data_IF_941502051682
#
_entry.id   IF_941502051682
#
_cell.length_a   1.000
_cell.length_b   1.000
_cell.length_c   1.000
_cell.angle_alpha   90.00
_cell.angle_beta   90.00
_cell.angle_gamma   90.00
#
_symmetry.space_group_name_H-M   'P 1'
#
loop_
_entity.id
_entity.type
_entity.pdbx_description
1 polymer ?
#
# COMPACT_ATOMS: atom_id res chain seq x y z
N UNK A 1 15.81 22.34 3.58
CA UNK A 1 14.25 22.18 3.58
C UNK A 1 14.70 20.20 3.88
N UNK A 2 14.14 19.72 4.43
CA UNK A 2 14.39 18.12 4.70
C UNK A 2 13.39 17.65 3.38
N UNK A 3 13.50 16.82 2.47
CA UNK A 3 12.16 16.46 1.49
C UNK A 3 11.00 15.25 2.37
N UNK A 4 12.10 14.67 3.53
CA UNK A 4 11.25 13.54 4.41
C UNK A 4 11.56 13.78 5.94
N UNK A 5 10.63 13.18 6.68
CA UNK A 5 10.94 12.62 8.27
C UNK A 5 10.33 11.90 8.43
N UNK A 6 11.01 11.08 9.36
CA UNK A 6 10.63 9.46 9.80
C UNK A 6 9.98 9.99 11.35
N UNK A 7 8.68 9.43 11.41
CA UNK A 7 7.77 9.97 12.43
C UNK A 7 7.83 7.99 12.80
N UNK A 8 7.61 7.93 14.19
CA UNK A 8 7.77 6.74 14.61
C UNK A 8 7.32 5.10 13.87
N UNK A 9 6.53 4.92 12.63
CA UNK A 9 6.08 3.91 12.18
C UNK A 9 6.19 4.31 10.17
N UNK A 10 6.26 5.80 10.30
CA UNK A 10 5.68 6.18 8.80
C UNK A 10 6.40 7.46 8.60
N UNK A 11 6.50 7.72 7.38
CA UNK A 11 7.55 9.18 7.14
C UNK A 11 6.15 9.78 6.00
N UNK A 12 6.60 11.68 7.03
CA UNK A 12 5.83 12.47 6.08
C UNK A 12 6.90 12.87 4.86
N UNK A 13 6.39 13.64 4.20
CA UNK A 13 6.73 13.92 2.55
C UNK A 13 6.75 15.46 2.15
N UNK A 14 7.55 16.04 2.13
CA UNK A 14 7.66 17.27 1.94
C UNK A 14 8.03 17.97 0.57
N UNK A 15 7.64 19.28 0.24
CA UNK A 15 7.98 19.83 -0.87
C UNK A 15 7.43 21.24 -0.31
N UNK A 16 8.91 22.16 -0.73
CA UNK A 16 8.70 23.55 -0.05
C UNK A 16 8.94 23.70 1.18
N UNK A 17 8.25 22.83 2.29
CA UNK A 17 8.09 23.24 3.28
C UNK A 17 6.76 22.48 3.64
N UNK A 18 5.88 22.22 3.21
CA UNK A 18 4.38 22.06 3.38
C UNK A 18 4.33 20.40 3.22
N UNK A 19 4.02 19.70 3.90
CA UNK A 19 3.90 18.19 3.85
C UNK A 19 3.31 17.93 3.00
N UNK A 20 3.43 17.03 1.92
CA UNK A 20 2.35 16.96 0.82
C UNK A 20 2.04 15.51 0.37
N UNK A 21 2.40 14.30 1.59
CA UNK A 21 1.88 13.08 1.82
C UNK A 21 2.65 12.25 2.95
N UNK A 22 2.39 11.45 3.16
CA UNK A 22 3.25 10.21 3.99
C UNK A 22 3.15 8.95 3.15
N UNK A 23 4.04 8.13 3.65
CA UNK A 23 4.87 6.62 3.40
C UNK A 23 5.20 5.70 4.36
N UNK A 24 4.75 4.38 4.12
CA UNK A 24 4.68 3.61 4.86
C UNK A 24 5.05 2.29 4.39
N UNK A 25 5.62 1.08 5.31
CA UNK A 25 5.74 -0.50 4.78
C UNK A 25 4.09 -0.77 5.49
N UNK A 26 3.96 -1.65 4.81
CA UNK A 26 2.92 -2.87 4.93
C UNK A 26 3.47 -4.18 4.48
N UNK A 27 3.34 -4.95 5.45
CA UNK A 27 3.74 -6.35 5.40
C UNK A 27 2.42 -7.41 5.48
N UNK A 28 2.45 -8.38 4.65
CA UNK A 28 1.16 -8.87 3.97
C UNK A 28 2.04 -10.53 3.65
N UNK A 29 1.23 -12.11 4.29
CA UNK A 29 1.57 -13.45 3.85
C UNK A 29 1.31 -13.88 2.60
N UNK A 30 1.88 -13.61 1.15
CA UNK A 30 1.74 -14.65 0.20
C UNK A 30 1.27 -16.07 0.40
N UNK A 31 1.40 -16.55 -0.73
CA UNK A 31 1.73 -17.80 -1.18
C UNK A 31 3.02 -18.38 -1.02
N UNK A 32 4.12 -17.40 -1.51
CA UNK A 32 5.49 -17.98 -1.16
C UNK A 32 6.43 -17.66 -0.19
N UNK A 33 5.04 -16.57 1.20
CA UNK A 33 6.17 -15.95 2.52
C UNK A 33 5.42 -14.84 2.21
N UNK A 34 6.06 -14.16 2.87
CA UNK A 34 6.05 -12.40 3.56
C UNK A 34 6.41 -11.64 2.04
N UNK A 35 5.54 -10.42 2.19
CA UNK A 35 5.72 -9.26 0.90
C UNK A 35 5.23 -8.34 1.68
N UNK A 36 6.66 -7.56 1.39
CA UNK A 36 6.75 -6.30 2.06
C UNK A 36 6.54 -5.06 1.03
N UNK A 37 5.61 -4.40 1.26
CA UNK A 37 5.25 -3.06 0.61
C UNK A 37 5.44 -1.87 1.18
N UNK A 38 5.84 -1.45 0.06
CA UNK A 38 5.69 0.54 0.42
C UNK A 38 4.48 1.10 -0.02
N UNK A 39 3.98 1.86 0.63
CA UNK A 39 2.69 2.59 0.29
C UNK A 39 2.92 4.03 0.73
N UNK A 40 2.72 4.94 -0.65
CA UNK A 40 2.76 6.11 -0.46
C UNK A 40 1.23 6.84 -0.61
N UNK A 41 0.83 7.67 0.29
CA UNK A 41 -0.19 8.35 0.39
C UNK A 41 -0.47 9.49 0.08
N UNK A 42 -1.68 10.39 -0.04
CA UNK A 42 -2.01 11.68 -0.36
C UNK A 42 -2.38 12.39 0.75
N UNK A 43 -1.98 13.53 1.50
CA UNK A 43 -2.84 14.10 2.40
C UNK A 43 -3.96 14.14 2.88
N UNK A 44 -4.93 13.54 1.48
CA UNK A 44 -6.54 13.27 1.91
C UNK A 44 -6.43 11.70 2.24
N UNK A 45 -5.28 10.93 2.05
CA UNK A 45 -5.14 9.53 2.99
C UNK A 45 -5.93 8.88 1.67
N UNK A 46 -5.46 9.23 0.43
CA UNK A 46 -6.13 8.68 -0.66
C UNK A 46 -4.57 7.57 -0.97
N UNK A 47 -4.52 6.78 -1.39
CA UNK A 47 -3.13 6.11 -2.13
C UNK A 47 -2.93 6.51 -3.18
N UNK A 48 -1.45 7.33 -3.42
CA UNK A 48 -0.95 7.77 -4.50
C UNK A 48 -0.06 6.72 -5.46
N UNK A 49 0.38 5.85 -4.26
CA UNK A 49 1.56 4.30 -5.50
C UNK A 49 1.70 3.37 -4.19
N UNK A 50 1.75 2.41 -4.72
CA UNK A 50 2.27 1.40 -3.68
C UNK A 50 3.73 0.43 -4.17
N UNK A 51 4.37 -0.09 -3.84
CA UNK A 51 5.93 -0.55 -4.77
C UNK A 51 5.95 -1.79 -3.44
N UNK A 52 5.83 -3.10 -4.34
CA UNK A 52 6.21 -4.13 -3.87
C UNK A 52 8.00 -4.09 -4.05
N UNK A 53 8.13 -3.89 -2.70
CA UNK A 53 10.02 -3.95 -2.35
C UNK A 53 10.68 -5.10 -1.83
N UNK A 54 9.96 -6.41 -1.53
CA UNK A 54 10.95 -7.92 -0.96
C UNK A 54 9.11 -8.56 -1.53
N UNK A 55 9.68 -9.79 -2.27
CA UNK A 55 8.65 -10.96 -2.17
C UNK A 55 9.19 -12.39 -2.27
N UNK A 56 8.67 -13.24 -1.69
CA UNK A 56 9.55 -14.57 -2.24
C UNK A 56 8.41 -15.44 -2.84
N UNK A 57 7.55 -14.97 -4.18
CA UNK A 57 6.64 -15.68 -4.67
C UNK A 57 6.40 -16.21 -5.55
N UNK A 58 5.93 -17.01 -6.44
CA UNK A 58 6.52 -18.32 -7.15
C UNK A 58 6.54 -17.39 -8.82
N UNK A 59 8.01 -17.53 -9.13
CA UNK A 59 8.28 -16.84 -10.43
C UNK A 59 7.23 -16.87 -11.64
N UNK A 60 6.45 -15.91 -12.08
CA UNK A 60 5.66 -15.80 -13.02
C UNK A 60 4.35 -15.94 -13.02
N UNK A 61 4.07 -16.75 -11.48
CA UNK A 61 2.40 -16.33 -11.11
C UNK A 61 2.31 -15.49 -10.34
N UNK A 62 2.88 -15.51 -9.03
CA UNK A 62 2.89 -14.61 -7.69
C UNK A 62 3.71 -13.24 -8.14
N UNK A 63 4.87 -13.58 -8.67
CA UNK A 63 5.38 -11.61 -8.96
C UNK A 63 4.85 -11.18 -9.42
N UNK A 64 3.98 -11.76 -10.60
CA UNK A 64 3.28 -10.35 -11.05
C UNK A 64 2.51 -8.94 -9.78
N UNK A 65 2.67 -9.58 -9.12
CA UNK A 65 2.01 -8.27 -7.87
C UNK A 65 3.11 -7.46 -7.78
N UNK A 66 4.24 -7.14 -8.77
CA UNK A 66 4.79 -5.96 -8.84
C UNK A 66 4.80 -5.23 -9.89
N UNK A 67 3.70 -5.69 -11.05
CA UNK A 67 3.75 -5.47 -11.97
C UNK A 67 2.55 -4.84 -12.33
N UNK A 68 2.91 -3.24 -12.99
CA UNK A 68 1.79 -1.71 -13.41
C UNK A 68 0.51 -2.04 -13.29
N UNK A 69 0.09 -3.03 -13.96
CA UNK A 69 -1.31 -3.50 -14.13
C UNK A 69 -2.01 -3.68 -13.06
N UNK A 70 -1.26 -3.84 -11.87
CA UNK A 70 -1.97 -4.84 -10.35
C UNK A 70 -1.57 -3.51 -9.29
N UNK A 71 -0.51 -2.91 -9.19
CA UNK A 71 0.06 -1.83 -8.75
C UNK A 71 -0.82 -0.32 -8.87
N UNK A 72 -0.65 -0.08 -10.33
CA UNK A 72 -1.59 1.28 -10.24
C UNK A 72 -3.13 1.03 -10.10
N UNK A 73 -3.59 -0.32 -10.15
CA UNK A 73 -5.02 -0.17 -9.67
C UNK A 73 -5.45 0.17 -8.13
N UNK A 74 -4.41 0.67 -7.11
CA UNK A 74 -4.51 1.37 -5.68
C UNK A 74 -4.55 2.72 -5.98
N UNK A 75 -3.82 3.35 -7.21
CA UNK A 75 -4.08 4.94 -7.06
C UNK A 75 -5.60 5.59 -7.20
N UNK A 76 -5.56 6.30 -6.28
CA UNK A 76 -6.79 7.23 -5.97
C UNK A 76 -7.86 6.36 -4.82
N UNK A 77 -7.10 5.42 -4.81
CA UNK A 77 -8.33 5.03 -3.45
C UNK A 77 -8.08 5.28 -1.97
N UNK A 78 -9.44 4.73 -1.30
CA UNK A 78 -9.18 5.34 -0.22
C UNK A 78 -9.47 3.67 1.05
N UNK A 79 -9.20 3.69 1.40
CA UNK A 79 -9.27 2.53 2.77
C UNK A 79 -10.60 1.72 1.95
N UNK A 80 -11.48 2.60 2.45
CA UNK A 80 -12.81 1.81 1.85
C UNK A 80 -12.92 1.02 0.48
N UNK A 81 -12.31 1.56 -0.77
CA UNK A 81 -12.23 0.62 -1.54
C UNK A 81 -10.99 -0.54 -2.07
N UNK A 82 -10.44 -0.33 -0.93
CA UNK A 82 -9.12 -1.45 -1.14
C UNK A 82 -9.60 -2.65 -0.65
N UNK A 83 -10.44 -3.29 -1.85
CA UNK A 83 -10.22 -4.92 -1.59
C UNK A 83 -10.58 -5.44 -2.49
N UNK A 84 -10.40 -6.38 -2.99
CA UNK A 84 -10.52 -7.85 -4.08
C UNK A 84 -12.17 -7.18 -4.18
N UNK A 85 -12.08 -7.29 -6.09
CA UNK A 85 -13.73 -7.23 -6.95
C UNK A 85 -14.75 -7.88 -6.30
N UNK A 86 -13.74 -9.69 -6.43
CA UNK A 86 -15.14 -10.17 -5.77
C UNK A 86 -15.11 -10.10 -4.25
N UNK A 87 -14.68 -9.34 -3.48
CA UNK A 87 -15.47 -8.79 -2.13
C UNK A 87 -15.79 -7.56 -2.16
N UNK A 88 -16.09 -6.62 -2.91
CA UNK A 88 -16.50 -5.96 -3.24
C UNK A 88 -15.82 -4.34 -3.60
N UNK A 89 -14.49 -4.74 -3.80
CA UNK A 89 -13.51 -3.82 -4.00
C UNK A 89 -13.54 -3.39 -4.97
N UNK A 90 -11.93 -2.58 -5.28
CA UNK A 90 -12.04 -2.19 -6.64
C UNK A 90 -10.63 -2.63 -7.23
N UNK A 91 -10.20 -3.96 -6.24
CA UNK A 91 -8.80 -4.23 -7.00
C UNK A 91 -9.50 -5.77 -8.07
N UNK A 92 -8.57 -5.74 -9.17
CA UNK A 92 -9.08 -7.15 -9.35
C UNK A 92 -7.79 -8.05 -9.27
N UNK A 93 -8.00 -9.19 -8.64
CA UNK A 93 -6.84 -10.33 -8.69
C UNK A 93 -6.67 -10.69 -9.89
N UNK A 94 -4.91 -10.97 -9.89
CA UNK A 94 -4.06 -11.91 -10.83
C UNK A 94 -4.37 -12.83 -11.25
N UNK A 95 -5.10 -13.20 -11.97
CA UNK A 95 -5.24 -14.64 -12.54
C UNK A 95 -4.32 -15.82 -12.15
N UNK A 96 -4.56 -16.20 -11.57
CA UNK A 96 -4.12 -18.04 -10.78
C UNK A 96 -3.09 -17.57 -9.72
N UNK A 97 -3.10 -15.96 -9.33
CA UNK A 97 -2.49 -15.45 -8.18
C UNK A 97 -3.27 -15.16 -7.34
N UNK A 98 -4.55 -15.79 -6.75
CA UNK A 98 -5.57 -14.97 -6.14
C UNK A 98 -4.83 -15.02 -4.19
N UNK A 99 -3.87 -15.79 -3.93
CA UNK A 99 -3.64 -15.53 -2.76
C UNK A 99 -2.24 -14.84 -2.24
N UNK A 100 -1.78 -14.28 -3.30
CA UNK A 100 -1.03 -13.26 -3.16
C UNK A 100 -1.09 -12.05 -3.76
N UNK A 101 -2.12 -12.17 -4.79
CA UNK A 101 -3.10 -10.44 -4.66
C UNK A 101 -4.13 -10.14 -4.02
N UNK A 102 -4.53 -11.34 -2.49
CA UNK A 102 -5.43 -10.84 -1.91
C UNK A 102 -4.14 -10.65 -0.57
N UNK A 103 -3.26 -11.38 -0.78
CA UNK A 103 -2.27 -10.65 0.50
C UNK A 103 -1.35 -9.35 0.53
N UNK A 104 -1.35 -8.78 -0.78
CA UNK A 104 -1.31 -7.46 -0.72
C UNK A 104 -2.29 -6.11 -0.56
N UNK A 105 -3.45 -6.76 -0.82
CA UNK A 105 -4.55 -5.64 -1.40
C UNK A 105 -5.00 -5.95 0.40
N UNK A 106 -5.31 -6.82 1.30
CA UNK A 106 -5.54 -6.96 2.59
C UNK A 106 -4.54 -5.95 3.24
N UNK A 107 -3.07 -6.25 3.43
CA UNK A 107 -1.92 -5.55 3.82
C UNK A 107 -2.72 -3.95 3.96
N UNK A 108 -1.82 -3.48 2.60
CA UNK A 108 -2.33 -2.59 1.93
C UNK A 108 -3.08 -1.53 2.66
N UNK A 109 -4.73 -2.51 2.83
CA UNK A 109 -5.70 -1.93 3.47
C UNK A 109 -5.35 -1.84 4.96
N UNK A 110 -5.01 -2.58 5.85
CA UNK A 110 -5.01 -2.58 7.16
C UNK A 110 -4.14 -1.85 7.49
N UNK A 111 -2.87 -1.65 7.19
CA UNK A 111 -1.94 -0.76 7.20
C UNK A 111 -2.66 0.57 6.98
N UNK A 112 -2.77 1.03 6.12
CA UNK A 112 -3.65 2.06 5.59
C UNK A 112 -4.59 2.77 6.96
N UNK A 113 -5.52 1.98 7.16
CA UNK A 113 -6.07 2.31 8.34
C UNK A 113 -5.73 2.74 9.37
N UNK A 114 -4.54 1.63 9.80
CA UNK A 114 -3.61 2.06 11.23
C UNK A 114 -3.05 3.01 11.08
N UNK A 115 -2.54 3.71 9.61
CA UNK A 115 -1.60 4.85 9.67
C UNK A 115 -2.34 5.86 9.60
N UNK A 116 -3.97 5.86 9.33
CA UNK A 116 -4.66 6.99 9.37
C UNK A 116 -5.11 7.45 10.48
N UNK A 117 -5.02 6.81 11.81
CA UNK A 117 -5.18 6.71 13.02
C UNK A 117 -4.20 7.46 13.80
N UNK A 118 -3.12 6.75 13.20
CA UNK A 118 -1.96 7.58 13.82
C UNK A 118 -1.73 8.68 13.44
N UNK A 119 -1.39 9.15 12.14
CA UNK A 119 -1.92 10.07 11.61
C UNK A 119 -2.30 11.54 12.06
N UNK A 120 -4.00 11.27 12.32
CA UNK A 120 -4.37 11.96 12.69
C UNK A 120 -4.66 12.36 14.62
N UNK A 121 -3.94 11.56 14.79
CA UNK A 121 -3.69 11.16 16.49
C UNK A 121 -2.36 12.33 16.54
N UNK A 122 -1.35 12.75 15.71
CA UNK A 122 -0.34 13.34 15.92
C UNK A 122 -0.51 14.90 15.11
N UNK A 123 -1.35 14.87 14.60
CA UNK A 123 -1.41 16.48 14.06
C UNK A 123 -2.55 16.88 14.99
N UNK A 124 -3.26 16.44 15.80
CA UNK A 124 -4.57 17.35 17.05
C UNK A 124 -3.29 17.98 17.86
#
# INVERSE_FOLDING_TARGET
IEDYKFREEYYEIYSGGDVIGYTFIATGKGYGGEISILVGINKDFTVKKITIIANTETPGLGTKIKENFFTDQFAGLSSKDISLTRDGGKIDAITSATISSRAVTDAVKSELEAKIEKIKGDVQ
#
